data_IF_359522985126
#
_entry.id   IF_359522985126
#
_cell.length_a   1.000
_cell.length_b   1.000
_cell.length_c   1.000
_cell.angle_alpha   90.00
_cell.angle_beta   90.00
_cell.angle_gamma   90.00
#
_symmetry.space_group_name_H-M   'P 1'
#
loop_
_entity.id
_entity.type
_entity.pdbx_description
1 polymer ?
#
# COMPACT_ATOMS: atom_id res chain seq x y z
N UNK A 1 5.56 -40.84 2.09
CA UNK A 1 4.29 -39.35 1.51
C UNK A 1 3.20 -39.78 1.96
N UNK A 2 2.10 -39.78 2.65
CA UNK A 2 0.64 -39.18 2.78
C UNK A 2 0.18 -38.77 3.24
N UNK A 3 -0.58 -37.84 2.68
CA UNK A 3 -1.76 -37.93 3.53
C UNK A 3 -2.50 -36.19 3.36
N UNK A 4 -1.93 -35.14 1.48
CA UNK A 4 -3.14 -34.49 1.20
C UNK A 4 -3.88 -34.98 0.31
N UNK A 5 -4.04 -36.40 -0.46
CA UNK A 5 -5.05 -37.03 -0.66
C UNK A 5 -6.54 -37.17 -0.17
N UNK A 6 -5.94 -37.12 1.39
CA UNK A 6 -7.51 -37.21 2.32
C UNK A 6 -8.17 -35.63 3.20
N UNK A 7 -7.45 -34.94 2.20
CA UNK A 7 -8.30 -33.60 3.10
C UNK A 7 -9.70 -32.89 2.58
N UNK A 8 -10.66 -33.42 3.15
CA UNK A 8 -12.08 -32.91 2.99
C UNK A 8 -12.18 -31.68 2.12
N UNK A 9 -13.00 -30.91 1.37
CA UNK A 9 -13.30 -29.72 0.72
C UNK A 9 -13.33 -28.76 1.65
N UNK A 10 -13.85 -29.15 2.66
CA UNK A 10 -13.92 -27.91 3.97
C UNK A 10 -12.57 -27.42 4.84
N UNK A 11 -11.52 -28.63 5.03
CA UNK A 11 -10.23 -28.51 5.43
C UNK A 11 -9.36 -27.34 4.21
N UNK A 12 -9.52 -28.10 2.84
CA UNK A 12 -9.08 -26.52 2.19
C UNK A 12 -9.74 -25.50 2.73
N UNK A 13 -10.51 -25.55 2.48
CA UNK A 13 -11.35 -23.90 2.55
C UNK A 13 -11.03 -23.26 3.69
N UNK A 14 -10.96 -24.05 5.09
CA UNK A 14 -9.96 -23.52 6.48
C UNK A 14 -8.85 -22.95 6.77
N UNK A 15 -7.95 -23.69 5.77
CA UNK A 15 -6.45 -23.28 5.59
C UNK A 15 -6.42 -21.94 4.79
N UNK A 16 -7.39 -21.69 3.59
CA UNK A 16 -7.29 -20.59 3.06
C UNK A 16 -7.76 -19.68 3.63
N UNK A 17 -9.15 -19.54 4.57
CA UNK A 17 -9.49 -18.94 5.14
C UNK A 17 -8.74 -18.60 6.39
N UNK A 18 -7.82 -19.40 7.23
CA UNK A 18 -6.65 -19.14 8.01
C UNK A 18 -5.54 -17.79 7.72
N UNK A 19 -5.15 -18.03 5.89
CA UNK A 19 -3.93 -17.69 5.51
C UNK A 19 -4.51 -16.20 5.19
N UNK A 20 -5.84 -16.16 4.81
CA UNK A 20 -6.30 -14.30 4.56
C UNK A 20 -6.29 -14.12 6.03
N UNK A 21 -5.76 -14.66 7.35
CA UNK A 21 -6.10 -13.85 8.25
C UNK A 21 -7.13 -13.94 9.04
N UNK A 22 -8.43 -14.91 9.02
CA UNK A 22 -9.15 -14.88 9.78
C UNK A 22 -9.51 -15.72 11.27
N UNK A 23 -9.73 -15.18 12.17
CA UNK A 23 -9.89 -15.83 13.57
C UNK A 23 -11.03 -17.40 12.93
N UNK A 24 -10.59 -17.49 14.57
CA UNK A 24 -11.09 -19.55 14.10
C UNK A 24 -12.59 -19.44 14.40
N UNK A 25 -12.99 -18.10 15.15
CA UNK A 25 -14.49 -17.99 15.13
C UNK A 25 -14.83 -17.50 13.82
N UNK A 26 -14.24 -16.81 12.94
CA UNK A 26 -15.07 -16.51 11.45
C UNK A 26 -15.38 -17.39 10.70
N UNK A 27 -13.85 -18.31 10.72
CA UNK A 27 -13.82 -19.70 10.07
C UNK A 27 -14.58 -20.57 10.59
N UNK A 28 -14.99 -20.70 11.45
CA UNK A 28 -16.23 -21.66 12.12
C UNK A 28 -17.34 -21.21 11.32
N UNK A 29 -17.64 -19.98 11.36
CA UNK A 29 -18.70 -19.50 10.86
C UNK A 29 -19.27 -19.60 9.59
N UNK A 30 -17.91 -19.11 8.84
CA UNK A 30 -18.48 -19.26 7.39
C UNK A 30 -18.20 -20.44 6.78
N UNK A 31 -17.34 -21.78 7.57
CA UNK A 31 -16.92 -22.67 7.46
C UNK A 31 -19.06 -23.80 7.51
N UNK A 32 -19.47 -23.00 8.54
CA UNK A 32 -21.02 -23.52 8.43
C UNK A 32 -21.97 -23.01 7.84
N UNK A 33 -21.65 -21.86 7.41
CA UNK A 33 -22.60 -21.32 6.64
C UNK A 33 -22.66 -21.79 5.07
N UNK A 34 -21.07 -22.27 4.44
CA UNK A 34 -20.78 -22.67 3.07
C UNK A 34 -20.91 -24.41 3.30
N UNK A 35 -21.11 -25.09 4.60
CA UNK A 35 -21.23 -26.16 4.49
C UNK A 35 -22.12 -27.21 5.55
N UNK A 36 -22.95 -26.71 6.65
CA UNK A 36 -23.44 -26.65 7.49
C UNK A 36 -23.20 -27.66 8.12
N UNK A 37 -24.60 -28.42 8.40
CA UNK A 37 -24.64 -29.74 8.88
C UNK A 37 -24.18 -31.05 8.13
N UNK A 38 -23.77 -30.46 7.23
CA UNK A 38 -23.76 -32.07 5.62
C UNK A 38 -22.70 -32.17 5.72
N UNK A 39 -21.20 -31.35 6.24
CA UNK A 39 -19.85 -31.89 6.17
C UNK A 39 -19.90 -31.99 8.06
N UNK A 40 -20.17 -32.48 9.14
CA UNK A 40 -19.88 -32.67 10.42
C UNK A 40 -21.33 -32.55 10.91
N UNK A 41 -21.48 -33.31 12.00
CA UNK A 41 -22.96 -33.43 12.99
C UNK A 41 -23.40 -32.06 13.96
N UNK A 42 -22.26 -31.91 14.56
CA UNK A 42 -22.36 -30.58 15.03
C UNK A 42 -21.99 -29.29 14.85
N UNK A 43 -21.59 -29.15 13.21
CA UNK A 43 -21.06 -27.99 12.98
C UNK A 43 -19.55 -27.68 13.73
N UNK A 44 -18.67 -26.65 13.02
CA UNK A 44 -17.38 -26.24 12.84
C UNK A 44 -17.72 -25.38 14.35
N UNK A 45 -16.64 -25.60 15.18
CA UNK A 45 -16.61 -24.58 16.21
C UNK A 45 -15.17 -24.20 16.33
N UNK A 46 -14.94 -23.24 16.95
CA UNK A 46 -13.57 -22.83 17.13
C UNK A 46 -12.67 -23.83 18.03
N UNK A 47 -12.83 -24.27 19.17
CA UNK A 47 -12.13 -25.43 19.80
C UNK A 47 -11.42 -26.56 18.45
N UNK A 48 -12.42 -26.88 18.02
CA UNK A 48 -12.22 -28.08 16.66
C UNK A 48 -11.05 -27.78 15.87
N UNK A 49 -11.47 -26.58 15.37
CA UNK A 49 -10.14 -25.80 14.29
C UNK A 49 -8.98 -25.34 15.15
N UNK A 50 -9.03 -25.23 16.22
CA UNK A 50 -7.59 -24.85 16.81
C UNK A 50 -6.80 -27.00 17.06
N UNK A 51 -7.80 -27.37 17.17
CA UNK A 51 -7.13 -28.85 17.25
C UNK A 51 -6.66 -28.88 15.72
N UNK A 52 -7.52 -28.47 14.58
CA UNK A 52 -7.09 -28.77 13.54
C UNK A 52 -5.30 -28.25 13.29
N UNK A 53 -4.97 -27.23 13.47
CA UNK A 53 -4.16 -26.31 13.15
C UNK A 53 -2.89 -26.76 14.90
N UNK A 54 -3.59 -26.84 15.46
CA UNK A 54 -1.90 -27.06 16.97
C UNK A 54 -0.92 -28.31 16.32
N UNK A 55 -0.12 -27.94 16.62
CA UNK A 55 0.89 -29.27 16.55
C UNK A 55 0.48 -30.85 16.69
N UNK A 56 1.03 -31.52 15.59
CA UNK A 56 0.01 -32.94 15.29
C UNK A 56 -1.38 -33.00 15.07
N UNK A 57 -1.98 -31.91 14.87
CA UNK A 57 -3.01 -31.74 13.94
C UNK A 57 -3.68 -31.97 13.00
N UNK A 58 -4.43 -31.98 12.20
CA UNK A 58 -4.96 -32.44 11.35
C UNK A 58 -4.18 -31.31 9.77
N UNK A 59 -4.36 -30.12 9.98
CA UNK A 59 -3.59 -29.17 9.12
C UNK A 59 -2.85 -28.34 9.51
N UNK A 60 -1.77 -28.54 10.50
CA UNK A 60 -0.59 -28.24 10.41
C UNK A 60 0.89 -28.06 9.81
N UNK A 61 0.54 -29.43 8.86
CA UNK A 61 2.03 -29.29 7.89
C UNK A 61 0.98 -29.38 6.52
N UNK A 62 -0.14 -29.78 6.17
CA UNK A 62 -0.54 -29.24 5.05
C UNK A 62 -0.96 -27.92 5.17
N UNK A 63 -1.37 -26.78 6.33
CA UNK A 63 -0.97 -25.47 6.46
C UNK A 63 0.11 -25.12 5.74
N UNK A 64 1.05 -25.19 6.75
CA UNK A 64 2.60 -24.74 6.48
C UNK A 64 2.96 -24.32 4.74
N UNK A 65 2.69 -26.00 4.04
CA UNK A 65 3.27 -25.96 3.23
C UNK A 65 1.91 -25.15 1.94
N UNK A 66 0.93 -24.94 2.07
CA UNK A 66 0.09 -24.03 1.34
C UNK A 66 0.21 -22.67 1.66
N UNK A 67 0.60 -22.17 3.24
CA UNK A 67 1.54 -20.82 3.13
C UNK A 67 2.54 -20.81 2.52
N UNK A 68 3.60 -21.14 2.54
CA UNK A 68 4.67 -21.14 1.97
C UNK A 68 4.20 -21.10 0.11
N UNK A 69 3.69 -21.92 -0.38
CA UNK A 69 3.82 -21.72 -1.30
C UNK A 69 2.64 -20.30 -2.07
N UNK A 70 1.60 -20.13 -1.37
CA UNK A 70 0.67 -19.15 -1.48
C UNK A 70 1.99 -17.49 -1.61
N UNK A 71 2.46 -17.54 -0.32
CA UNK A 71 3.49 -16.78 -0.45
C UNK A 71 4.34 -16.25 -1.50
N UNK A 72 4.81 -17.77 -2.27
CA UNK A 72 5.83 -17.41 -3.20
C UNK A 72 5.18 -16.91 -4.27
N UNK A 73 3.78 -17.68 -4.28
CA UNK A 73 2.52 -17.07 -5.67
C UNK A 73 2.14 -15.16 -5.07
N UNK A 74 2.51 -15.22 -4.35
CA UNK A 74 2.15 -13.73 -3.97
C UNK A 74 2.89 -12.49 -4.15
N UNK A 75 4.90 -12.80 -4.28
CA UNK A 75 5.65 -12.78 -4.04
C UNK A 75 5.77 -12.57 -5.72
N UNK A 76 5.77 -13.14 -6.66
CA UNK A 76 5.90 -13.18 -7.96
C UNK A 76 4.50 -11.95 -8.37
N UNK A 77 3.58 -12.62 -8.10
CA UNK A 77 2.78 -11.56 -8.70
C UNK A 77 2.99 -9.72 -7.81
N UNK A 78 3.03 -9.89 -6.93
CA UNK A 78 3.97 -8.04 -6.72
C UNK A 78 4.79 -7.44 -7.46
N UNK A 79 5.76 -8.53 -7.78
CA UNK A 79 7.15 -8.72 -8.37
C UNK A 79 6.68 -7.99 -9.76
N UNK A 80 5.57 -8.28 -10.66
CA UNK A 80 5.06 -8.02 -11.72
C UNK A 80 3.95 -7.35 -11.73
N UNK A 81 2.94 -6.84 -10.89
CA UNK A 81 2.69 -5.58 -11.02
C UNK A 81 3.54 -4.33 -10.89
N UNK A 82 4.57 -4.59 -9.87
CA UNK A 82 6.16 -3.73 -9.63
C UNK A 82 6.06 -3.16 -11.16
N UNK A 83 6.59 -4.00 -12.04
CA UNK A 83 7.14 -4.23 -13.04
C UNK A 83 6.31 -3.73 -14.49
N UNK A 84 5.08 -4.31 -14.36
CA UNK A 84 4.06 -3.50 -14.62
C UNK A 84 4.08 -1.92 -14.57
N UNK A 85 3.75 -1.44 -13.62
CA UNK A 85 3.91 -0.01 -12.95
C UNK A 85 4.93 1.04 -13.33
N UNK A 86 6.30 0.39 -13.19
CA UNK A 86 7.44 0.93 -13.76
C UNK A 86 7.00 1.09 -15.73
N UNK A 87 6.73 0.12 -16.22
CA UNK A 87 6.59 0.35 -17.49
C UNK A 87 5.79 1.14 -17.53
N UNK A 88 4.44 1.22 -16.85
CA UNK A 88 3.09 2.21 -17.56
C UNK A 88 3.64 3.76 -17.00
N UNK A 89 4.56 3.87 -15.96
CA UNK A 89 5.04 4.90 -15.35
C UNK A 89 6.08 5.85 -16.64
N UNK A 90 6.86 4.98 -17.22
CA UNK A 90 7.64 5.13 -18.23
C UNK A 90 7.03 5.38 -19.55
N UNK A 91 6.37 4.86 -19.96
CA UNK A 91 4.89 5.00 -21.26
C UNK A 91 4.47 6.57 -21.21
N UNK A 92 3.46 6.71 -19.48
CA UNK A 92 2.66 7.75 -19.41
C UNK A 92 3.54 8.80 -19.43
N UNK A 93 5.42 8.80 -19.02
CA UNK A 93 5.81 9.71 -19.05
C UNK A 93 6.65 10.78 -20.36
N UNK A 94 6.51 9.15 -21.36
CA UNK A 94 6.74 9.25 -22.71
C UNK A 94 5.75 10.20 -23.10
N UNK A 95 4.46 9.43 -23.31
CA UNK A 95 3.28 10.43 -23.77
C UNK A 95 2.86 11.73 -23.13
N UNK A 96 3.56 12.21 -21.82
CA UNK A 96 3.16 13.45 -21.39
C UNK A 96 4.32 14.22 -22.23
N UNK A 97 5.52 13.92 -22.02
CA UNK A 97 6.17 14.62 -23.35
C UNK A 97 6.07 14.81 -24.51
N UNK A 98 5.45 13.80 -25.40
CA UNK A 98 5.10 14.08 -27.02
C UNK A 98 3.68 14.52 -26.51
N UNK A 99 2.91 14.92 -25.93
CA UNK A 99 1.87 15.67 -25.80
C UNK A 99 2.46 17.47 -25.32
N UNK A 100 3.27 17.40 -24.76
CA UNK A 100 3.73 18.72 -24.12
C UNK A 100 4.53 19.51 -25.33
N UNK A 101 5.41 18.29 -26.26
CA UNK A 101 5.71 19.13 -27.71
C UNK A 101 5.06 19.23 -28.49
N UNK A 102 3.66 18.57 -28.79
CA UNK A 102 2.59 18.82 -29.65
C UNK A 102 1.63 20.06 -29.28
N UNK A 103 1.83 20.65 -27.96
CA UNK A 103 1.38 21.72 -27.45
C UNK A 103 2.00 22.70 -27.71
N UNK A 104 3.08 22.80 -27.86
CA UNK A 104 3.88 23.90 -28.38
C UNK A 104 4.03 24.47 -29.66
N UNK A 105 2.92 23.72 -30.58
CA UNK A 105 2.66 23.53 -31.72
C UNK A 105 1.17 24.43 -31.80
N UNK A 106 0.38 24.90 -30.69
CA UNK A 106 -0.79 25.16 -30.47
C UNK A 106 -0.78 26.53 -31.27
N UNK A 107 -1.83 27.12 -31.70
CA UNK A 107 -1.91 28.52 -32.10
C UNK A 107 -2.38 29.50 -31.24
N UNK A 108 -2.55 28.68 -29.96
CA UNK A 108 -2.62 29.65 -28.34
C UNK A 108 -1.45 29.88 -27.92
N UNK A 109 -1.43 31.38 -27.84
CA UNK A 109 0.40 31.46 -26.71
C UNK A 109 0.32 31.25 -25.56
N UNK A 110 -0.85 31.05 -24.86
CA UNK A 110 -0.56 31.01 -23.69
C UNK A 110 -0.58 29.06 -23.38
N UNK A 111 -1.04 28.83 -24.05
CA UNK A 111 -1.02 27.18 -24.10
C UNK A 111 0.58 26.64 -24.52
N UNK A 112 0.69 27.59 -25.52
CA UNK A 112 2.35 26.70 -26.28
C UNK A 112 3.19 28.12 -25.17
N UNK A 113 3.21 28.60 -24.75
CA UNK A 113 4.24 29.55 -23.15
C UNK A 113 3.90 28.55 -22.00
N UNK A 114 3.11 28.02 -21.77
CA UNK A 114 2.79 27.06 -20.95
C UNK A 114 3.83 25.84 -21.09
N UNK A 115 3.41 24.93 -22.38
CA UNK A 115 4.33 24.04 -22.42
C UNK A 115 5.80 24.19 -22.75
N UNK A 116 6.02 25.04 -22.97
CA UNK A 116 7.44 25.27 -23.02
C UNK A 116 8.22 25.72 -21.67
N UNK A 117 7.19 26.21 -20.84
CA UNK A 117 7.86 26.52 -19.34
C UNK A 117 8.27 25.37 -18.88
N UNK A 118 6.93 24.02 -18.60
CA UNK A 118 6.65 23.53 -18.21
C UNK A 118 7.95 22.27 -18.75
N UNK A 119 8.80 22.91 -19.72
CA UNK A 119 9.72 21.56 -20.59
C UNK A 119 11.00 22.14 -20.16
N UNK A 120 11.19 23.35 -19.77
CA UNK A 120 12.25 24.15 -19.31
C UNK A 120 12.74 23.95 -17.78
N UNK A 121 10.99 23.73 -16.66
CA UNK A 121 11.26 23.56 -15.39
C UNK A 121 11.60 22.13 -15.09
N UNK A 122 11.40 21.14 -16.17
CA UNK A 122 11.89 19.64 -16.11
C UNK A 122 13.32 19.61 -15.96
N UNK A 123 13.98 20.45 -17.41
CA UNK A 123 15.28 20.17 -17.73
C UNK A 123 16.43 20.93 -16.78
N UNK A 124 16.04 22.01 -16.35
CA UNK A 124 16.50 23.01 -15.43
C UNK A 124 16.12 23.40 -14.54
N UNK A 125 15.15 22.80 -13.93
CA UNK A 125 14.65 23.12 -12.41
C UNK A 125 13.56 24.27 -12.78
N UNK A 126 12.78 23.92 -11.58
CA UNK A 126 11.80 25.71 -11.73
C UNK A 126 12.92 26.68 -10.96
N UNK A 127 12.55 27.71 -11.34
CA UNK A 127 12.65 28.90 -10.64
C UNK A 127 12.30 29.28 -9.58
N UNK A 128 13.76 29.63 -8.65
CA UNK A 128 13.55 29.50 -6.99
C UNK A 128 12.09 30.97 -6.95
N UNK A 129 11.33 30.11 -5.92
CA UNK A 129 9.75 30.95 -5.48
C UNK A 129 10.38 32.11 -4.50
N UNK A 130 10.03 33.36 -4.91
CA UNK A 130 10.53 34.71 -3.31
C UNK A 130 10.08 34.31 -2.68
N UNK A 131 10.72 34.00 -1.43
CA UNK A 131 10.02 33.84 0.45
C UNK A 131 9.86 35.16 0.57
N UNK A 132 8.59 35.40 1.15
CA UNK A 132 7.64 36.60 1.60
C UNK A 132 8.41 36.93 2.47
N UNK A 133 9.80 37.39 3.64
CA UNK A 133 9.66 37.21 4.31
C UNK A 133 8.64 37.95 5.17
N UNK A 134 7.81 37.64 6.68
CA UNK A 134 6.74 37.90 7.18
C UNK A 134 7.90 39.06 8.07
N UNK A 135 8.04 40.28 7.96
CA UNK A 135 8.93 41.16 8.92
C UNK A 135 7.87 41.05 10.57
N UNK A 136 8.18 40.24 11.16
CA UNK A 136 7.20 40.24 12.57
C UNK A 136 7.44 41.15 13.38
N UNK A 137 8.55 41.95 13.51
CA UNK A 137 9.24 43.01 14.74
C UNK A 137 9.14 43.73 13.82
N UNK A 138 8.57 45.20 14.34
CA UNK A 138 8.56 46.32 14.15
C UNK A 138 9.22 46.76 14.93
N UNK A 139 10.61 48.20 14.53
CA UNK A 139 11.31 48.47 14.81
C UNK A 139 10.50 49.00 16.85
N UNK A 140 9.65 49.48 17.11
CA UNK A 140 9.25 49.10 18.26
C UNK A 140 9.79 48.41 19.44
N UNK A 141 9.41 46.91 18.94
CA UNK A 141 9.31 45.53 19.67
C UNK A 141 10.80 45.18 19.65
N UNK A 142 12.03 45.79 18.46
CA UNK A 142 13.24 45.57 18.23
C UNK A 142 13.82 46.82 19.96
N UNK A 143 13.48 47.80 20.27
CA UNK A 143 13.85 48.83 20.64
C UNK A 143 13.38 48.57 22.37
N UNK A 144 11.95 48.06 22.50
CA UNK A 144 11.71 47.78 23.84
C UNK A 144 12.48 46.29 24.23
N UNK A 145 12.78 45.83 23.59
CA UNK A 145 13.58 44.25 24.04
C UNK A 145 15.36 44.58 24.33
N UNK A 146 15.91 45.81 23.49
CA UNK A 146 17.31 46.63 23.73
C UNK A 146 17.14 47.18 24.72
N UNK A 147 16.08 47.81 25.19
CA UNK A 147 16.26 48.85 26.51
C UNK A 147 16.00 47.81 27.59
N UNK A 148 15.28 46.96 27.86
CA UNK A 148 14.67 45.69 28.60
C UNK A 148 16.39 45.13 29.32
N UNK A 149 16.92 44.63 28.52
CA UNK A 149 17.88 44.01 28.44
C UNK A 149 19.12 44.92 29.18
N UNK A 150 19.18 46.39 28.81
CA UNK A 150 19.96 47.05 28.92
C UNK A 150 19.96 47.54 30.35
N UNK A 151 19.21 47.29 30.81
CA UNK A 151 18.75 47.52 32.36
C UNK A 151 18.98 46.41 33.04
N UNK A 152 18.93 44.93 32.38
CA UNK A 152 19.04 44.06 33.52
C UNK A 152 20.58 43.61 34.08
N UNK A 153 21.40 44.68 33.17
CA UNK A 153 23.34 44.52 33.70
C UNK A 153 23.87 45.07 34.72
N UNK A 154 22.64 46.28 35.47
CA UNK A 154 23.24 46.79 36.42
C UNK A 154 22.89 46.24 37.92
#
# INVERSE_FOLDING_TARGET
>A
MPKLKQLKRHHKRAMELKYKGKTYEDVADILNEEFGKSAVKEGFNETTLKHWFRDGGTLVVPYREYADVMDNINREIIEDIKRAGIRIRGENFRTANEMLVALMASENDSVKLGAIKELLDREEGKAKQRTEVEIKETIEDYAHRYYKNKHKER
#
